data_IF_177653119628
#
_entry.id   IF_177653119628
#
_cell.length_a   1.000
_cell.length_b   1.000
_cell.length_c   1.000
_cell.angle_alpha   90.00
_cell.angle_beta   90.00
_cell.angle_gamma   90.00
#
_symmetry.space_group_name_H-M   'P 1'
#
loop_
_entity.id
_entity.type
_entity.pdbx_description
1 polymer ?
#
# COMPACT_ATOMS: atom_id res chain seq x y z
N UNK A 1 -33.97 40.35 -83.93
CA UNK A 1 -35.37 39.99 -83.11
C UNK A 1 -34.58 39.20 -82.06
N UNK A 2 -35.45 39.53 -80.56
CA UNK A 2 -35.33 38.73 -79.25
C UNK A 2 -35.91 37.58 -79.55
N UNK A 3 -35.42 36.48 -79.12
CA UNK A 3 -36.40 35.10 -80.09
C UNK A 3 -37.60 35.06 -78.86
N UNK A 4 -38.78 34.23 -79.57
CA UNK A 4 -40.47 34.59 -78.84
C UNK A 4 -40.16 33.81 -77.67
N UNK A 5 -40.65 33.51 -76.87
CA UNK A 5 -40.80 33.16 -75.12
C UNK A 5 -41.12 31.48 -75.83
N UNK A 6 -41.80 31.14 -76.72
CA UNK A 6 -42.00 29.64 -76.82
C UNK A 6 -40.47 29.03 -77.89
N UNK A 7 -40.01 29.99 -78.50
CA UNK A 7 -38.29 29.90 -79.12
C UNK A 7 -37.83 29.72 -77.62
N UNK A 8 -37.64 30.52 -77.08
CA UNK A 8 -36.65 30.31 -75.71
C UNK A 8 -36.58 28.85 -74.99
N UNK A 9 -38.39 28.63 -74.59
CA UNK A 9 -38.55 27.56 -73.72
C UNK A 9 -38.10 26.09 -74.87
N UNK A 10 -38.26 26.07 -76.12
CA UNK A 10 -37.80 24.81 -76.98
C UNK A 10 -36.23 24.73 -76.85
N UNK A 11 -35.61 26.11 -77.09
CA UNK A 11 -34.25 25.72 -76.43
C UNK A 11 -33.72 25.51 -75.20
N UNK A 12 -34.29 25.97 -74.19
CA UNK A 12 -34.14 25.41 -73.05
C UNK A 12 -34.25 23.66 -72.55
N UNK A 13 -35.84 23.15 -73.44
CA UNK A 13 -35.63 21.86 -73.35
C UNK A 13 -34.41 21.04 -74.54
N UNK A 14 -33.54 21.16 -75.19
CA UNK A 14 -33.03 21.28 -76.45
C UNK A 14 -31.79 21.51 -75.32
N UNK A 15 -31.44 22.28 -74.45
CA UNK A 15 -29.55 22.17 -73.59
C UNK A 15 -29.47 21.79 -72.54
N UNK A 16 -28.98 20.56 -72.25
CA UNK A 16 -28.87 20.32 -71.32
C UNK A 16 -27.83 21.03 -70.13
N UNK A 17 -26.88 22.09 -70.79
CA UNK A 17 -26.54 22.94 -69.69
C UNK A 17 -27.35 23.77 -69.43
N UNK A 18 -28.19 24.40 -69.59
CA UNK A 18 -28.98 25.52 -69.36
C UNK A 18 -30.04 24.83 -68.05
N UNK A 19 -30.24 23.49 -68.30
CA UNK A 19 -31.19 22.64 -67.41
C UNK A 19 -30.48 22.50 -66.53
N UNK A 20 -29.48 21.78 -66.85
CA UNK A 20 -28.63 21.71 -65.25
C UNK A 20 -28.35 23.11 -64.69
N UNK A 21 -27.66 23.92 -64.83
CA UNK A 21 -27.58 25.47 -64.26
C UNK A 21 -29.03 26.10 -63.88
N UNK A 22 -30.32 25.62 -64.68
CA UNK A 22 -31.01 25.78 -63.56
C UNK A 22 -31.82 25.06 -62.62
N UNK A 23 -31.65 23.53 -62.69
CA UNK A 23 -31.39 22.70 -61.70
C UNK A 23 -30.68 23.28 -60.34
N UNK A 24 -29.34 23.75 -60.97
CA UNK A 24 -28.81 24.15 -59.75
C UNK A 24 -29.21 25.57 -58.85
N UNK A 25 -30.17 26.26 -59.52
CA UNK A 25 -30.59 27.36 -58.90
C UNK A 25 -31.55 26.84 -58.30
N UNK A 26 -32.52 26.22 -58.90
CA UNK A 26 -33.76 25.22 -57.69
C UNK A 26 -33.07 25.07 -56.99
N UNK A 27 -32.37 24.11 -56.48
CA UNK A 27 -31.67 23.46 -55.09
C UNK A 27 -31.60 24.67 -54.07
N UNK A 28 -31.67 25.88 -54.94
CA UNK A 28 -30.65 26.91 -53.09
C UNK A 28 -32.61 27.80 -53.33
N UNK A 29 -33.59 27.25 -53.80
CA UNK A 29 -34.74 27.51 -53.76
C UNK A 29 -35.90 26.85 -52.74
N UNK A 30 -36.86 27.21 -52.04
CA UNK A 30 -38.09 26.61 -51.35
C UNK A 30 -39.46 26.06 -52.52
N UNK A 31 -39.76 24.65 -51.82
CA UNK A 31 -40.97 24.49 -52.56
C UNK A 31 -41.93 25.54 -53.07
N UNK A 32 -41.85 26.30 -51.96
CA UNK A 32 -43.09 27.61 -53.04
C UNK A 32 -42.80 28.51 -53.70
N UNK A 33 -41.71 28.63 -53.60
CA UNK A 33 -40.67 29.63 -55.21
C UNK A 33 -40.92 29.11 -56.35
N UNK A 34 -40.66 27.34 -56.35
CA UNK A 34 -41.27 26.73 -57.90
C UNK A 34 -42.28 26.96 -57.69
N UNK A 35 -43.44 26.51 -56.89
CA UNK A 35 -44.57 26.47 -57.43
C UNK A 35 -45.65 27.45 -57.81
N UNK A 36 -45.40 28.67 -57.19
CA UNK A 36 -45.65 29.89 -57.12
C UNK A 36 -44.12 30.92 -57.50
N UNK A 37 -43.38 31.38 -58.65
CA UNK A 37 -42.35 31.52 -59.43
C UNK A 37 -42.90 33.55 -59.46
N UNK A 38 -44.19 33.89 -59.66
CA UNK A 38 -44.51 35.07 -59.58
C UNK A 38 -44.74 35.50 -58.30
N UNK A 39 -44.51 34.94 -57.44
CA UNK A 39 -45.07 35.28 -56.06
C UNK A 39 -43.80 35.77 -55.41
N UNK A 40 -42.03 35.31 -56.07
CA UNK A 40 -40.78 36.01 -55.96
C UNK A 40 -39.94 35.65 -57.29
N UNK A 41 -40.10 36.55 -57.75
CA UNK A 41 -39.20 36.38 -59.59
C UNK A 41 -38.40 36.41 -58.49
N UNK A 42 -37.59 37.49 -57.75
CA UNK A 42 -35.95 37.77 -57.72
C UNK A 42 -35.39 36.67 -56.95
N UNK A 43 -36.15 35.35 -56.86
CA UNK A 43 -34.59 34.13 -56.44
C UNK A 43 -34.58 33.65 -57.37
N UNK A 44 -34.66 34.29 -58.88
CA UNK A 44 -34.44 33.23 -60.12
C UNK A 44 -33.45 34.27 -60.65
N UNK A 45 -32.56 33.77 -61.13
CA UNK A 45 -31.14 34.30 -62.08
C UNK A 45 -31.91 34.93 -63.26
N UNK A 46 -31.53 36.74 -63.84
CA UNK A 46 -32.01 37.21 -64.78
C UNK A 46 -31.93 36.77 -66.27
N UNK A 47 -31.39 35.48 -66.47
CA UNK A 47 -30.81 34.72 -67.87
C UNK A 47 -32.03 34.10 -68.10
N UNK A 48 -33.09 33.31 -66.44
CA UNK A 48 -34.49 32.78 -66.89
C UNK A 48 -35.93 33.11 -66.92
N UNK A 49 -35.32 34.98 -67.25
CA UNK A 49 -36.87 35.62 -66.29
C UNK A 49 -37.30 36.25 -68.09
N UNK A 50 -39.16 36.20 -67.93
CA UNK A 50 -39.29 36.37 -69.43
C UNK A 50 -40.41 37.62 -68.66
N UNK A 51 -40.83 38.43 -69.03
CA UNK A 51 -41.92 39.36 -68.98
C UNK A 51 -43.43 38.96 -69.46
N UNK A 52 -44.65 38.58 -68.89
CA UNK A 52 -45.43 38.71 -69.63
C UNK A 52 -46.70 39.45 -68.32
N UNK A 53 -47.48 39.81 -69.41
CA UNK A 53 -48.67 40.71 -68.80
C UNK A 53 -48.54 41.13 -66.97
N UNK A 54 -47.14 42.11 -67.32
CA UNK A 54 -46.88 42.92 -66.18
C UNK A 54 -46.36 42.35 -65.14
N UNK A 55 -45.68 41.22 -64.90
CA UNK A 55 -44.66 40.19 -64.09
C UNK A 55 -43.72 39.44 -64.94
N UNK A 56 -42.83 39.47 -64.31
CA UNK A 56 -41.59 38.54 -64.43
C UNK A 56 -41.87 37.24 -64.25
N UNK A 57 -41.53 35.85 -65.19
CA UNK A 57 -41.83 34.79 -64.80
C UNK A 57 -40.81 33.78 -65.34
N UNK A 58 -40.04 32.96 -64.57
CA UNK A 58 -38.85 32.23 -65.25
C UNK A 58 -39.68 31.18 -66.55
N UNK A 59 -38.95 30.92 -67.57
CA UNK A 59 -39.71 30.63 -68.49
C UNK A 59 -39.72 29.29 -68.35
N UNK A 60 -38.79 28.36 -67.51
CA UNK A 60 -38.95 27.00 -67.84
C UNK A 60 -40.40 26.67 -66.60
N UNK A 61 -40.64 27.50 -66.10
CA UNK A 61 -41.85 27.28 -64.67
C UNK A 61 -43.06 28.03 -65.70
N UNK A 62 -42.89 28.07 -66.70
CA UNK A 62 -44.29 28.74 -67.40
C UNK A 62 -45.52 28.04 -67.31
N UNK A 63 -45.71 26.81 -67.62
CA UNK A 63 -46.91 25.83 -67.38
C UNK A 63 -46.90 25.17 -65.74
N UNK A 64 -48.29 25.34 -65.09
CA UNK A 64 -48.36 24.72 -63.86
C UNK A 64 -48.24 23.09 -64.39
N UNK A 65 -47.70 23.05 -64.99
CA UNK A 65 -47.40 21.23 -65.03
C UNK A 65 -45.35 21.01 -65.28
N UNK A 66 -45.39 22.18 -65.79
CA UNK A 66 -43.71 22.35 -65.68
C UNK A 66 -43.22 22.36 -63.97
N UNK A 67 -43.88 23.44 -63.62
CA UNK A 67 -43.89 23.34 -62.10
C UNK A 67 -43.78 22.09 -61.06
N UNK A 68 -44.86 21.63 -61.51
CA UNK A 68 -44.87 20.34 -61.19
C UNK A 68 -43.88 19.41 -61.19
N UNK A 69 -43.52 19.14 -62.58
CA UNK A 69 -43.04 18.47 -62.53
C UNK A 69 -41.03 18.65 -61.92
N UNK A 70 -40.61 19.98 -62.00
CA UNK A 70 -39.74 20.52 -61.35
C UNK A 70 -39.85 20.23 -59.64
N UNK A 71 -41.08 20.55 -59.27
CA UNK A 71 -41.08 20.36 -57.82
C UNK A 71 -41.43 18.74 -57.30
N UNK A 72 -41.32 17.99 -58.05
CA UNK A 72 -41.19 16.63 -58.01
C UNK A 72 -40.20 15.86 -58.40
N UNK A 73 -39.32 16.55 -58.32
CA UNK A 73 -37.37 16.23 -58.50
C UNK A 73 -37.17 17.06 -57.56
N UNK A 74 -37.18 18.28 -57.29
CA UNK A 74 -37.37 19.26 -56.06
C UNK A 74 -37.39 18.01 -54.27
N UNK A 75 -38.54 17.52 -54.57
CA UNK A 75 -38.67 16.75 -53.17
C UNK A 75 -38.19 15.24 -53.42
N UNK A 76 -38.26 14.52 -54.57
CA UNK A 76 -37.23 13.28 -54.65
C UNK A 76 -35.80 13.70 -53.99
N UNK A 77 -35.09 14.51 -54.74
CA UNK A 77 -33.66 14.98 -54.46
C UNK A 77 -33.08 15.73 -53.00
N UNK A 78 -34.69 15.79 -52.14
CA UNK A 78 -34.21 16.74 -50.90
C UNK A 78 -34.84 15.60 -49.89
N UNK A 79 -35.57 14.61 -50.04
CA UNK A 79 -35.93 13.28 -49.25
C UNK A 79 -34.88 12.48 -49.20
N UNK A 80 -33.96 12.20 -50.47
CA UNK A 80 -32.73 11.24 -50.39
C UNK A 80 -31.87 12.27 -49.96
N UNK A 81 -31.71 13.31 -49.39
CA UNK A 81 -30.58 13.88 -49.05
C UNK A 81 -31.00 13.57 -47.43
N UNK A 82 -31.75 13.18 -46.57
CA UNK A 82 -32.79 13.75 -45.84
C UNK A 82 -32.16 15.16 -44.79
N UNK A 83 -32.91 15.89 -45.68
CA UNK A 83 -32.49 17.27 -45.26
C UNK A 83 -33.72 17.79 -44.12
N UNK A 84 -33.46 18.14 -42.76
CA UNK A 84 -33.92 18.23 -41.98
C UNK A 84 -35.35 19.31 -42.08
N UNK A 85 -34.57 20.35 -43.08
CA UNK A 85 -35.33 22.24 -43.39
C UNK A 85 -36.77 21.70 -44.24
N UNK A 86 -37.11 20.09 -44.23
CA UNK A 86 -38.39 19.86 -45.36
C UNK A 86 -39.19 19.03 -44.89
N UNK A 87 -40.25 18.88 -43.89
CA UNK A 87 -40.99 18.02 -43.69
C UNK A 87 -41.96 17.61 -44.37
N UNK A 88 -42.23 16.13 -44.34
CA UNK A 88 -43.36 15.99 -45.52
C UNK A 88 -44.81 16.35 -45.42
N UNK A 89 -45.01 16.75 -44.16
CA UNK A 89 -46.18 17.39 -44.31
C UNK A 89 -46.47 18.68 -44.37
N UNK A 90 -45.17 19.20 -44.88
CA UNK A 90 -45.20 20.62 -44.61
C UNK A 90 -45.14 20.66 -46.78
N UNK A 91 -44.27 19.78 -47.30
CA UNK A 91 -44.60 19.18 -48.90
C UNK A 91 -45.95 19.18 -49.24
N UNK A 92 -46.87 18.28 -48.52
CA UNK A 92 -48.18 18.10 -48.60
C UNK A 92 -48.93 18.91 -48.95
N UNK A 93 -48.95 19.89 -47.73
CA UNK A 93 -49.38 21.34 -47.44
C UNK A 93 -49.71 21.80 -48.89
N UNK A 94 -47.87 22.11 -49.35
CA UNK A 94 -47.76 22.88 -50.31
C UNK A 94 -48.29 22.51 -51.79
N UNK A 95 -47.83 20.88 -52.27
CA UNK A 95 -48.72 20.43 -53.14
C UNK A 95 -50.31 20.62 -53.18
N UNK A 96 -50.71 20.52 -51.76
CA UNK A 96 -52.66 20.03 -51.67
C UNK A 96 -53.21 21.30 -52.00
N UNK A 97 -52.56 22.16 -51.50
CA UNK A 97 -52.40 23.97 -51.62
C UNK A 97 -52.73 24.16 -53.49
N UNK A 98 -51.81 23.88 -53.75
CA UNK A 98 -51.60 23.95 -55.71
C UNK A 98 -52.47 23.40 -56.67
N UNK A 99 -52.47 21.67 -55.83
CA UNK A 99 -53.65 21.39 -56.46
C UNK A 99 -54.94 21.94 -56.27
N UNK A 100 -55.55 22.61 -55.26
CA UNK A 100 -56.63 23.34 -54.82
C UNK A 100 -56.91 24.52 -55.72
N UNK A 101 -56.10 24.94 -56.18
CA UNK A 101 -56.03 26.35 -56.75
C UNK A 101 -55.85 26.01 -58.33
N UNK A 102 -55.16 24.89 -58.78
CA UNK A 102 -54.93 24.79 -60.48
C UNK A 102 -55.59 23.29 -60.84
N UNK A 103 -55.98 22.49 -60.29
CA UNK A 103 -56.75 21.09 -60.25
C UNK A 103 -58.37 21.51 -60.07
N UNK A 104 -58.89 20.48 -60.81
CA UNK A 104 -60.23 20.33 -61.02
C UNK A 104 -61.13 21.06 -59.45
N UNK A 105 -61.26 21.78 -59.74
CA UNK A 105 -62.63 21.74 -58.29
C UNK A 105 -63.65 20.58 -58.15
N UNK A 106 -63.29 20.09 -56.99
CA UNK A 106 -63.95 19.17 -56.66
C UNK A 106 -65.76 19.75 -56.21
N UNK A 107 -66.61 20.04 -57.29
CA UNK A 107 -67.85 20.48 -57.17
C UNK A 107 -68.68 21.00 -55.83
N UNK A 108 -68.30 22.82 -56.10
CA UNK A 108 -68.93 23.15 -55.52
C UNK A 108 -69.81 24.14 -56.36
N UNK A 109 -70.80 23.68 -57.28
CA UNK A 109 -71.79 24.22 -57.90
C UNK A 109 -73.19 23.19 -58.33
N UNK A 110 -73.20 22.17 -57.84
CA UNK A 110 -74.80 21.45 -58.27
C UNK A 110 -75.91 21.25 -57.48
N UNK A 111 -76.13 22.91 -56.80
CA UNK A 111 -77.31 23.38 -55.35
C UNK A 111 -77.88 24.30 -55.02
N UNK A 112 -77.83 24.77 -56.63
CA UNK A 112 -78.96 26.22 -56.71
C UNK A 112 -79.63 26.14 -58.53
N UNK A 113 -80.69 25.74 -57.97
CA UNK A 113 -81.70 26.16 -59.10
C UNK A 113 -81.53 25.73 -60.55
N UNK A 114 -82.77 24.74 -61.06
CA UNK A 114 -83.65 24.89 -61.75
C UNK A 114 -84.77 23.36 -61.79
N UNK A 115 -86.36 23.36 -61.23
CA UNK A 115 -86.85 22.78 -62.10
C UNK A 115 -87.17 23.42 -63.38
N UNK A 116 -86.92 22.63 -64.65
CA UNK A 116 -88.24 22.49 -65.52
C UNK A 116 -87.77 21.86 -66.51
N UNK A 117 -88.58 21.14 -67.05
CA UNK A 117 -89.05 20.53 -68.46
C UNK A 117 -88.17 21.08 -69.45
N UNK A 118 -87.62 20.38 -70.54
CA UNK A 118 -88.17 19.76 -71.77
C UNK A 118 -86.73 18.58 -72.75
N UNK A 119 -87.40 18.49 -73.42
CA UNK A 119 -87.52 17.36 -74.57
C UNK A 119 -86.30 17.92 -75.54
N UNK A 120 -85.49 17.51 -76.24
CA UNK A 120 -85.03 17.45 -77.34
C UNK A 120 -83.99 18.56 -77.65
N UNK A 121 -82.48 18.79 -77.95
CA UNK A 121 -82.11 19.26 -78.92
C UNK A 121 -81.00 18.36 -78.75
N UNK A 122 -80.59 17.60 -80.15
CA UNK A 122 -79.94 17.43 -80.70
C UNK A 122 -78.56 18.82 -81.07
N UNK A 123 -77.69 19.27 -80.46
CA UNK A 123 -76.24 20.56 -80.88
C UNK A 123 -74.99 19.94 -80.89
N UNK A 124 -74.60 19.08 -81.65
CA UNK A 124 -73.30 18.84 -81.60
C UNK A 124 -72.53 20.10 -81.51
N UNK A 125 -72.41 20.20 -80.07
CA UNK A 125 -71.96 21.34 -79.65
C UNK A 125 -70.25 21.35 -78.91
N UNK A 126 -69.11 21.24 -79.54
CA UNK A 126 -67.69 21.09 -78.90
C UNK A 126 -67.90 21.26 -77.40
N UNK A 127 -67.95 19.61 -76.58
CA UNK A 127 -67.31 19.52 -75.37
C UNK A 127 -65.95 20.60 -74.84
N UNK A 128 -65.98 21.41 -73.55
CA UNK A 128 -65.34 21.78 -73.55
C UNK A 128 -63.51 21.40 -73.00
N UNK A 129 -62.64 21.98 -74.12
CA UNK A 129 -61.09 21.93 -74.09
C UNK A 129 -60.25 22.16 -72.46
N UNK A 130 -61.25 22.92 -71.51
CA UNK A 130 -61.06 22.76 -70.43
C UNK A 130 -60.55 21.84 -69.40
N UNK A 131 -60.73 20.52 -70.04
CA UNK A 131 -60.28 19.14 -68.96
C UNK A 131 -59.66 18.51 -69.24
N UNK A 132 -58.21 18.99 -70.11
CA UNK A 132 -57.44 17.81 -70.10
C UNK A 132 -55.68 18.41 -69.55
N UNK A 133 -56.02 19.51 -69.25
CA UNK A 133 -54.36 20.43 -68.44
C UNK A 133 -54.97 19.92 -66.86
N UNK A 134 -55.91 20.00 -66.33
CA UNK A 134 -56.49 20.33 -65.29
C UNK A 134 -56.16 18.52 -64.34
N UNK A 135 -56.41 17.76 -65.48
CA UNK A 135 -56.47 16.50 -64.89
C UNK A 135 -54.93 16.17 -64.82
N UNK A 136 -54.46 16.37 -65.62
CA UNK A 136 -53.01 15.77 -65.54
C UNK A 136 -52.25 16.72 -64.30
N UNK A 137 -52.70 17.74 -64.02
CA UNK A 137 -51.89 18.78 -63.28
C UNK A 137 -52.55 17.57 -61.50
N UNK A 138 -53.75 17.27 -61.42
CA UNK A 138 -54.43 16.57 -60.51
C UNK A 138 -53.77 15.28 -60.26
N UNK A 139 -53.59 14.09 -61.75
CA UNK A 139 -52.52 13.49 -61.76
C UNK A 139 -51.31 13.42 -61.40
N UNK A 140 -50.51 14.43 -61.53
CA UNK A 140 -49.22 14.36 -61.61
C UNK A 140 -49.03 15.32 -59.73
N UNK A 141 -50.27 15.64 -58.98
CA UNK A 141 -50.16 16.19 -57.66
C UNK A 141 -50.53 14.72 -56.76
N UNK A 142 -51.26 14.20 -57.36
CA UNK A 142 -51.70 12.91 -56.87
C UNK A 142 -50.72 12.09 -56.53
N UNK A 143 -49.63 11.73 -57.63
CA UNK A 143 -48.58 11.20 -57.64
C UNK A 143 -47.57 11.30 -56.57
N UNK A 144 -47.19 13.17 -56.30
CA UNK A 144 -46.36 13.40 -55.39
C UNK A 144 -47.45 13.60 -53.97
N UNK A 145 -48.32 13.46 -53.85
CA UNK A 145 -49.05 13.37 -52.31
C UNK A 145 -48.98 11.69 -51.87
N UNK A 146 -48.97 10.88 -53.00
CA UNK A 146 -48.78 9.58 -52.59
C UNK A 146 -47.47 8.97 -52.24
N UNK A 147 -46.40 9.67 -52.48
CA UNK A 147 -45.08 9.46 -52.51
C UNK A 147 -44.33 10.39 -51.42
N UNK A 148 -45.15 10.76 -50.34
CA UNK A 148 -45.01 11.42 -48.85
C UNK A 148 -45.70 10.77 -48.01
N UNK A 149 -44.66 10.45 -46.92
CA UNK A 149 -45.17 9.52 -45.92
C UNK A 149 -45.56 10.42 -44.90
N UNK A 150 -47.31 10.49 -44.35
CA UNK A 150 -47.94 11.55 -44.15
C UNK A 150 -49.64 10.87 -43.70
N UNK A 151 -49.92 11.59 -42.43
CA UNK A 151 -51.08 11.27 -41.54
C UNK A 151 -52.23 10.82 -42.24
N UNK A 152 -53.00 9.91 -41.99
CA UNK A 152 -54.35 10.21 -43.51
C UNK A 152 -55.35 10.73 -42.26
N UNK A 153 -55.18 11.75 -42.00
CA UNK A 153 -56.38 12.79 -41.22
C UNK A 153 -56.52 14.11 -42.83
N UNK A 154 -54.68 14.12 -43.00
CA UNK A 154 -54.25 15.27 -43.77
C UNK A 154 -55.23 15.25 -45.30
N UNK A 155 -55.30 13.95 -45.72
CA UNK A 155 -55.94 13.74 -46.94
C UNK A 155 -57.36 13.70 -46.98
N UNK A 156 -58.22 14.04 -46.13
CA UNK A 156 -59.61 14.54 -45.77
C UNK A 156 -59.62 15.52 -46.00
N UNK A 157 -58.89 16.91 -45.76
CA UNK A 157 -58.76 18.15 -45.78
C UNK A 157 -59.63 18.83 -47.29
N UNK A 158 -60.65 19.16 -47.23
CA UNK A 158 -61.52 20.10 -48.24
C UNK A 158 -61.05 21.08 -48.53
N UNK A 159 -60.97 22.07 -47.66
CA UNK A 159 -60.75 23.77 -47.55
C UNK A 159 -59.38 24.02 -47.58
N UNK A 160 -58.38 25.15 -47.83
CA UNK A 160 -57.11 25.54 -47.12
C UNK A 160 -56.82 25.90 -45.73
N UNK A 161 -58.38 26.22 -44.71
CA UNK A 161 -57.73 26.64 -43.49
C UNK A 161 -58.02 25.33 -43.01
N UNK A 162 -58.87 23.99 -43.35
CA UNK A 162 -58.91 22.83 -42.83
C UNK A 162 -57.25 22.35 -42.68
N UNK A 163 -56.78 22.30 -44.28
CA UNK A 163 -55.37 21.70 -44.31
C UNK A 163 -54.13 22.20 -43.55
N UNK A 164 -54.39 23.93 -43.06
CA UNK A 164 -53.50 24.37 -42.37
C UNK A 164 -53.54 24.22 -40.89
N UNK A 165 -54.66 24.23 -40.11
CA UNK A 165 -55.13 23.80 -38.71
C UNK A 165 -54.85 21.85 -38.65
N UNK A 166 -55.03 21.68 -40.00
CA UNK A 166 -54.53 19.76 -39.05
C UNK A 166 -53.49 19.85 -39.27
N UNK A 167 -52.63 20.67 -40.57
CA UNK A 167 -50.77 20.49 -40.84
C UNK A 167 -50.26 21.05 -39.27
N UNK A 168 -51.29 22.34 -38.80
CA UNK A 168 -50.36 22.71 -37.28
C UNK A 168 -51.08 21.41 -36.59
N UNK A 169 -51.74 21.33 -36.29
CA UNK A 169 -51.89 20.11 -35.75
C UNK A 169 -51.29 18.92 -34.93
N UNK A 170 -51.07 18.25 -36.39
CA UNK A 170 -49.86 17.25 -36.58
C UNK A 170 -48.22 17.67 -36.31
N UNK A 171 -48.00 18.89 -36.45
CA UNK A 171 -46.40 19.45 -36.20
C UNK A 171 -46.73 19.35 -34.86
N UNK A 172 -47.55 20.05 -34.54
CA UNK A 172 -47.10 20.22 -32.74
C UNK A 172 -47.17 18.91 -31.99
N UNK A 173 -48.23 18.01 -32.63
CA UNK A 173 -48.44 16.84 -32.12
C UNK A 173 -46.71 15.75 -32.08
N UNK A 174 -46.21 16.21 -33.37
CA UNK A 174 -45.05 15.65 -33.59
C UNK A 174 -43.73 16.02 -32.53
N UNK A 175 -43.45 17.33 -32.38
CA UNK A 175 -42.79 18.23 -31.15
C UNK A 175 -42.94 17.68 -30.09
N UNK A 176 -44.59 17.46 -29.67
CA UNK A 176 -44.64 16.83 -28.27
C UNK A 176 -44.00 15.78 -27.97
N UNK A 177 -44.38 14.67 -28.82
CA UNK A 177 -43.62 13.19 -29.02
C UNK A 177 -42.14 13.25 -28.85
N UNK A 178 -41.74 14.28 -30.12
CA UNK A 178 -39.97 14.27 -29.86
C UNK A 178 -39.77 15.01 -28.54
N UNK A 179 -40.39 15.89 -27.89
CA UNK A 179 -39.90 16.11 -26.37
C UNK A 179 -40.04 14.83 -25.33
N UNK A 180 -41.22 14.33 -25.62
CA UNK A 180 -41.15 13.38 -24.90
C UNK A 180 -40.23 11.90 -25.05
N UNK A 181 -39.80 11.95 -25.69
CA UNK A 181 -39.02 10.88 -26.24
C UNK A 181 -37.31 11.13 -26.22
N UNK A 182 -36.91 12.19 -26.15
CA UNK A 182 -36.27 13.13 -25.75
C UNK A 182 -35.69 12.92 -23.99
N UNK A 183 -36.98 13.18 -23.71
CA UNK A 183 -36.97 13.24 -21.97
C UNK A 183 -36.63 11.58 -21.86
N UNK A 184 -37.35 10.87 -22.30
CA UNK A 184 -37.54 9.05 -21.78
C UNK A 184 -36.01 9.04 -22.25
N UNK A 185 -35.18 9.23 -23.40
CA UNK A 185 -33.62 9.02 -23.74
C UNK A 185 -32.74 9.61 -22.89
N UNK A 186 -32.81 11.14 -22.38
CA UNK A 186 -32.34 11.14 -21.10
C UNK A 186 -32.63 10.45 -20.18
N UNK A 187 -33.70 9.62 -19.64
CA UNK A 187 -34.00 8.93 -18.17
C UNK A 187 -32.85 7.91 -18.31
N UNK A 188 -33.38 7.32 -19.62
CA UNK A 188 -32.67 5.80 -19.96
C UNK A 188 -31.31 6.13 -20.29
N UNK A 189 -30.36 7.40 -20.37
CA UNK A 189 -29.01 7.41 -20.25
C UNK A 189 -28.38 7.58 -19.23
N UNK A 190 -29.35 8.26 -17.85
CA UNK A 190 -29.11 8.72 -16.42
C UNK A 190 -28.99 6.75 -15.71
N UNK A 191 -29.91 5.98 -16.12
CA UNK A 191 -30.05 4.92 -15.91
C UNK A 191 -28.69 3.92 -16.31
N UNK A 192 -28.28 4.03 -17.58
CA UNK A 192 -27.36 3.23 -17.93
C UNK A 192 -26.02 3.93 -17.44
N UNK A 193 -25.84 5.02 -17.16
CA UNK A 193 -24.77 5.38 -16.15
C UNK A 193 -24.88 4.72 -15.06
N UNK A 194 -25.76 4.88 -14.06
CA UNK A 194 -25.65 3.95 -13.02
C UNK A 194 -25.88 2.43 -13.22
N UNK A 195 -25.95 1.84 -13.86
CA UNK A 195 -25.80 0.56 -13.93
C UNK A 195 -24.51 0.09 -14.24
N UNK A 196 -23.72 1.17 -15.04
CA UNK A 196 -21.89 1.10 -15.23
C UNK A 196 -21.46 1.12 -13.95
N UNK A 197 -22.34 2.21 -13.36
CA UNK A 197 -20.99 2.62 -11.85
C UNK A 197 -21.46 1.09 -10.70
N UNK A 198 -22.78 0.66 -10.90
CA UNK A 198 -23.14 -0.52 -9.52
C UNK A 198 -21.98 -1.96 -10.06
N UNK A 199 -21.97 -1.72 -11.80
CA UNK A 199 -21.06 -3.15 -12.00
C UNK A 199 -19.59 -3.14 -11.52
N UNK A 200 -19.16 -1.53 -11.62
CA UNK A 200 -17.75 -1.15 -11.53
C UNK A 200 -17.51 -0.91 -9.67
N UNK A 201 -18.46 -0.85 -8.95
CA UNK A 201 -18.46 -1.16 -7.89
C UNK A 201 -18.43 -2.71 -7.38
N UNK A 202 -18.74 -3.80 -8.21
CA UNK A 202 -18.83 -4.82 -7.87
C UNK A 202 -17.96 -5.59 -8.44
N UNK A 203 -17.02 -4.72 -9.23
CA UNK A 203 -15.76 -5.66 -9.62
C UNK A 203 -15.05 -5.14 -8.26
N UNK A 204 -15.11 -3.98 -7.79
CA UNK A 204 -13.98 -3.29 -6.99
C UNK A 204 -14.26 -4.79 -5.99
N UNK A 205 -15.33 -4.77 -5.41
CA UNK A 205 -15.93 -5.80 -4.27
C UNK A 205 -15.27 -6.88 -4.86
N UNK A 206 -16.09 -7.60 -5.77
CA UNK A 206 -14.70 -8.87 -6.03
C UNK A 206 -13.27 -9.35 -6.05
N UNK A 207 -12.00 -7.95 -6.27
CA UNK A 207 -10.98 -7.96 -6.11
C UNK A 207 -10.72 -7.30 -4.49
N UNK A 208 -11.51 -6.87 -3.42
CA UNK A 208 -11.14 -6.92 -2.49
C UNK A 208 -11.55 -8.59 -1.75
N UNK A 209 -12.29 -9.08 -2.25
CA UNK A 209 -12.76 -10.68 -2.00
C UNK A 209 -12.01 -11.53 -2.09
N UNK A 210 -11.05 -11.14 -3.47
CA UNK A 210 -10.05 -12.18 -3.78
C UNK A 210 -8.48 -11.41 -2.66
N UNK A 211 -8.14 -10.39 -2.36
CA UNK A 211 -7.11 -10.25 -1.53
C UNK A 211 -7.54 -10.90 -0.45
N UNK A 212 -8.81 -10.46 0.28
CA UNK A 212 -8.93 -11.37 1.38
C UNK A 212 -8.92 -13.21 1.93
N UNK A 213 -9.53 -13.38 0.42
CA UNK A 213 -9.21 -15.09 0.68
C UNK A 213 -7.36 -15.08 0.06
N UNK A 214 -6.92 -14.33 -0.42
CA UNK A 214 -5.13 -14.70 -0.29
C UNK A 214 -4.46 -14.28 0.95
N UNK A 215 -4.99 -13.32 1.60
CA UNK A 215 -4.88 -13.17 3.12
C UNK A 215 -5.24 -14.02 3.68
N UNK A 216 -6.14 -14.70 3.62
CA UNK A 216 -6.40 -15.83 4.55
C UNK A 216 -5.59 -16.86 4.36
N UNK A 217 -5.87 -17.55 3.21
CA UNK A 217 -4.73 -18.35 2.40
C UNK A 217 -3.22 -18.27 3.67
N UNK A 218 -2.58 -16.95 3.40
CA UNK A 218 -1.42 -17.07 3.66
C UNK A 218 -1.10 -17.11 5.49
N UNK A 219 -2.21 -16.88 5.52
CA UNK A 219 -2.60 -16.77 7.35
C UNK A 219 -2.99 -18.47 7.91
N UNK A 220 -3.54 -18.91 7.13
CA UNK A 220 -3.33 -20.19 7.03
C UNK A 220 -2.13 -21.11 7.18
N UNK A 221 -0.97 -20.99 6.07
CA UNK A 221 0.15 -21.18 5.76
C UNK A 221 0.96 -20.98 6.99
N UNK A 222 1.07 -19.59 7.86
CA UNK A 222 1.59 -19.17 8.35
C UNK A 222 0.95 -20.22 9.76
N UNK A 223 0.16 -20.40 10.29
CA UNK A 223 -0.16 -21.42 11.16
C UNK A 223 -0.21 -22.38 10.63
N UNK A 224 0.09 -23.09 9.88
CA UNK A 224 0.43 -24.69 9.68
C UNK A 224 2.13 -24.82 9.74
N UNK A 225 2.62 -23.67 9.69
CA UNK A 225 4.28 -23.69 10.02
C UNK A 225 4.25 -23.56 11.51
N UNK A 226 3.26 -22.69 11.94
CA UNK A 226 3.78 -22.48 13.51
C UNK A 226 3.11 -24.16 14.18
N UNK A 227 2.04 -24.64 13.63
CA UNK A 227 1.85 -26.16 14.42
C UNK A 227 3.05 -27.13 13.88
N UNK A 228 3.61 -27.30 12.58
CA UNK A 228 5.04 -28.18 12.55
C UNK A 228 5.87 -27.95 13.63
N UNK A 229 6.32 -26.28 13.86
CA UNK A 229 7.43 -26.39 14.61
C UNK A 229 6.68 -26.08 16.14
N UNK A 230 5.36 -26.41 16.53
CA UNK A 230 5.06 -27.00 18.02
C UNK A 230 5.67 -28.19 18.00
N UNK A 231 5.09 -28.61 17.21
CA UNK A 231 5.08 -30.42 17.11
C UNK A 231 6.69 -30.89 17.41
N UNK A 232 7.78 -30.18 16.56
CA UNK A 232 9.42 -30.13 16.68
C UNK A 232 9.37 -29.81 17.96
N UNK A 233 9.32 -28.89 18.60
CA UNK A 233 9.48 -28.55 19.75
C UNK A 233 8.80 -29.80 21.04
N UNK A 234 7.80 -30.23 20.78
CA UNK A 234 7.39 -31.22 21.87
C UNK A 234 8.15 -32.65 21.53
N UNK A 235 8.79 -32.98 20.43
CA UNK A 235 9.46 -34.48 20.20
C UNK A 235 11.09 -33.59 20.92
N UNK A 236 11.05 -32.70 20.77
CA UNK A 236 12.64 -32.27 21.57
C UNK A 236 11.98 -32.04 23.13
N UNK A 237 11.31 -31.28 23.22
CA UNK A 237 11.05 -31.84 25.29
C UNK A 237 10.81 -33.39 25.62
N UNK A 238 10.40 -34.04 25.47
CA UNK A 238 9.74 -35.48 25.04
C UNK A 238 11.70 -36.27 25.26
N UNK A 239 12.43 -35.85 24.51
CA UNK A 239 13.65 -36.49 23.91
C UNK A 239 14.27 -36.13 25.37
N UNK A 240 14.66 -34.25 25.71
CA UNK A 240 15.04 -33.75 27.17
C UNK A 240 14.63 -34.56 28.23
N UNK A 241 13.36 -34.74 28.53
CA UNK A 241 12.62 -35.42 29.79
C UNK A 241 13.26 -36.80 30.03
N UNK A 242 13.20 -37.38 28.75
CA UNK A 242 13.64 -39.07 28.53
C UNK A 242 15.06 -38.76 28.98
N UNK A 243 16.10 -38.33 28.54
CA UNK A 243 17.57 -37.99 28.47
C UNK A 243 17.52 -37.70 30.14
N UNK A 244 16.43 -36.56 31.15
CA UNK A 244 16.95 -36.56 32.39
C UNK A 244 16.02 -37.76 33.17
N UNK A 245 15.71 -38.24 32.89
CA UNK A 245 15.15 -39.80 33.54
C UNK A 245 15.84 -40.48 33.39
N UNK A 246 16.73 -40.77 32.39
CA UNK A 246 17.67 -41.81 31.99
C UNK A 246 18.94 -41.26 33.20
N UNK A 247 19.29 -40.04 33.05
CA UNK A 247 20.22 -39.39 33.97
C UNK A 247 20.24 -39.84 35.62
N UNK A 248 18.88 -40.01 35.60
CA UNK A 248 18.54 -40.08 36.65
C UNK A 248 18.39 -41.72 37.49
N UNK A 249 18.10 -42.29 36.12
CA UNK A 249 18.28 -43.72 36.82
C UNK A 249 19.84 -44.46 37.05
N UNK A 250 20.61 -44.01 36.01
CA UNK A 250 22.42 -43.98 35.70
C UNK A 250 22.99 -43.73 36.67
N UNK A 251 22.47 -42.98 37.81
CA UNK A 251 23.69 -42.71 39.18
C UNK A 251 23.80 -43.47 40.02
N UNK A 252 24.71 -44.17 39.95
CA UNK A 252 25.08 -45.50 41.07
C UNK A 252 25.56 -44.52 42.56
N UNK A 253 24.21 -43.81 42.89
CA UNK A 253 24.05 -42.95 44.02
C UNK A 253 24.58 -43.41 45.48
N UNK A 254 24.47 -44.61 45.84
CA UNK A 254 24.76 -45.47 46.94
C UNK A 254 25.62 -45.59 47.28
N UNK A 255 26.28 -47.00 47.00
CA UNK A 255 27.96 -47.24 46.25
C UNK A 255 29.39 -46.65 46.86
N UNK A 256 28.90 -45.67 46.09
CA UNK A 256 30.18 -44.71 45.41
C UNK A 256 30.64 -43.71 46.73
N UNK A 257 28.98 -43.49 47.12
CA UNK A 257 29.00 -42.20 48.66
C UNK A 257 29.38 -43.35 49.84
N UNK A 258 28.95 -44.19 49.62
CA UNK A 258 29.21 -45.43 51.31
C UNK A 258 30.59 -45.59 51.24
N UNK A 259 30.99 -46.02 50.10
CA UNK A 259 32.61 -46.10 49.87
C UNK A 259 33.81 -44.82 50.45
N UNK A 260 33.58 -43.84 49.32
CA UNK A 260 33.95 -42.61 49.87
C UNK A 260 34.28 -42.21 51.32
N UNK A 261 32.39 -42.63 52.08
CA UNK A 261 32.30 -42.06 53.66
C UNK A 261 33.21 -42.80 54.81
N UNK A 262 33.09 -44.30 53.86
CA UNK A 262 33.85 -45.32 54.77
C UNK A 262 35.83 -44.78 54.55
N UNK A 263 36.10 -44.54 53.66
CA UNK A 263 37.66 -44.06 53.32
C UNK A 263 37.96 -42.53 54.18
N UNK A 264 36.53 -41.84 54.13
CA UNK A 264 36.98 -40.39 54.68
C UNK A 264 36.98 -40.81 56.38
N UNK A 265 36.02 -41.85 57.22
CA UNK A 265 36.08 -41.87 58.66
C UNK A 265 37.14 -42.97 59.07
N UNK A 266 38.25 -43.62 57.91
CA UNK A 266 39.33 -44.67 58.28
C UNK A 266 40.52 -43.57 58.03
N UNK A 267 40.58 -42.50 57.25
CA UNK A 267 41.66 -41.10 57.34
C UNK A 267 42.00 -40.63 58.69
N UNK A 268 40.23 -40.13 59.15
CA UNK A 268 39.77 -39.41 60.31
C UNK A 268 40.43 -39.99 61.56
N UNK A 269 39.80 -41.35 61.85
CA UNK A 269 40.79 -42.37 62.60
C UNK A 269 42.10 -42.54 62.84
N UNK A 270 42.78 -42.01 61.66
CA UNK A 270 44.39 -42.44 61.42
C UNK A 270 45.06 -41.26 61.80
N UNK A 271 44.12 -39.54 61.82
CA UNK A 271 44.46 -38.74 61.88
C UNK A 271 44.20 -38.52 63.48
N UNK A 272 43.45 -38.31 64.68
CA UNK A 272 42.88 -39.04 65.79
C UNK A 272 44.17 -40.06 66.34
N UNK A 273 43.92 -40.54 65.77
CA UNK A 273 45.48 -41.76 66.40
C UNK A 273 46.70 -41.05 66.43
N UNK A 274 47.53 -40.21 65.44
CA UNK A 274 48.49 -38.74 65.30
C UNK A 274 48.19 -38.06 66.34
N UNK A 275 47.00 -37.47 66.08
CA UNK A 275 46.94 -36.27 67.12
C UNK A 275 46.80 -36.99 68.86
N UNK A 276 46.63 -38.05 69.43
CA UNK A 276 46.83 -38.36 70.41
C UNK A 276 48.41 -38.85 70.81
N UNK A 277 48.94 -39.39 69.50
CA UNK A 277 50.73 -39.48 69.72
C UNK A 277 51.04 -38.41 70.21
N UNK A 278 50.73 -37.36 69.36
CA UNK A 278 51.16 -35.90 69.62
C UNK A 278 51.14 -35.50 70.96
N UNK A 279 50.05 -35.42 71.07
CA UNK A 279 49.48 -35.33 72.25
C UNK A 279 50.15 -35.68 73.66
N UNK A 280 50.48 -36.93 73.52
CA UNK A 280 51.16 -37.76 74.43
C UNK A 280 52.36 -37.25 74.60
N UNK A 281 53.09 -37.39 73.39
CA UNK A 281 54.70 -36.69 73.36
C UNK A 281 54.79 -35.43 73.73
N UNK A 282 53.85 -33.94 73.67
CA UNK A 282 53.85 -33.21 74.20
C UNK A 282 53.64 -33.02 75.53
N UNK A 283 52.46 -33.78 76.15
CA UNK A 283 53.12 -34.46 77.79
C UNK A 283 53.77 -34.64 78.33
N UNK A 284 54.76 -35.62 77.34
CA UNK A 284 56.04 -36.03 77.98
C UNK A 284 56.83 -35.37 77.92
N UNK A 285 56.78 -34.30 76.63
CA UNK A 285 58.08 -33.39 76.98
C UNK A 285 57.59 -32.13 77.84
N UNK A 286 56.64 -31.65 78.27
CA UNK A 286 55.58 -30.39 79.28
C UNK A 286 56.55 -31.25 80.31
N UNK A 287 56.01 -32.70 80.81
CA UNK A 287 56.90 -33.50 81.86
C UNK A 287 58.10 -33.85 81.73
N UNK A 288 58.96 -33.00 80.85
CA UNK A 288 60.48 -33.66 81.00
C UNK A 288 60.89 -31.95 80.80
N UNK A 289 60.26 -30.63 80.71
CA UNK A 289 60.60 -29.22 80.96
C UNK A 289 59.88 -29.15 82.26
N UNK A 290 59.13 -29.99 82.92
CA UNK A 290 58.78 -29.69 84.47
C UNK A 290 59.70 -30.59 85.25
N UNK A 291 59.98 -31.33 84.72
CA UNK A 291 61.12 -32.80 85.77
C UNK A 291 62.61 -31.77 85.26
N UNK A 292 63.08 -31.53 84.33
CA UNK A 292 64.51 -30.95 84.49
C UNK A 292 63.95 -29.40 83.90
N UNK A 293 64.21 -28.49 85.27
CA UNK A 293 65.72 -28.33 86.14
C UNK A 293 66.61 -27.49 84.85
N UNK A 294 66.54 -26.26 83.72
CA UNK A 294 67.11 -25.37 83.83
C UNK A 294 67.09 -24.28 84.27
N UNK A 295 65.61 -23.61 84.95
CA UNK A 295 65.01 -23.27 85.87
C UNK A 295 65.52 -22.91 86.83
N UNK A 296 65.58 -23.96 87.98
CA UNK A 296 65.80 -24.64 88.89
C UNK A 296 67.72 -24.57 89.52
N UNK A 297 68.16 -25.09 88.19
CA UNK A 297 69.47 -24.80 88.09
C UNK A 297 69.75 -23.95 88.01
N UNK A 298 69.75 -22.75 87.46
CA UNK A 298 70.23 -21.32 87.03
C UNK A 298 70.21 -20.59 88.47
N UNK A 299 68.73 -21.10 89.06
CA UNK A 299 68.26 -20.25 90.16
C UNK A 299 69.99 -20.43 91.33
N UNK A 300 69.85 -22.22 91.25
CA UNK A 300 71.25 -22.74 91.95
C UNK A 300 72.30 -21.94 91.93
N UNK A 301 72.54 -21.91 90.55
CA UNK A 301 73.62 -21.25 90.18
C UNK A 301 74.01 -19.70 89.77
N UNK A 302 73.00 -19.03 90.02
CA UNK A 302 72.38 -17.89 90.33
C UNK A 302 72.84 -17.30 92.07
N UNK A 303 72.38 -18.28 92.81
CA UNK A 303 72.57 -18.09 94.43
C UNK A 303 74.08 -18.49 94.89
N UNK A 304 74.74 -19.32 94.36
CA UNK A 304 75.88 -20.20 94.19
C UNK A 304 76.70 -18.63 93.58
N UNK A 305 76.17 -18.05 92.34
CA UNK A 305 77.26 -16.75 92.31
C UNK A 305 77.35 -15.63 92.52
N UNK A 306 75.69 -15.22 93.23
CA UNK A 306 75.70 -14.22 94.67
C UNK A 306 76.23 -14.57 95.16
N UNK A 307 76.39 -15.70 96.42
CA UNK A 307 77.28 -16.11 97.62
C UNK A 307 78.73 -15.75 97.40
N UNK A 308 79.28 -16.47 96.23
CA UNK A 308 80.58 -16.36 95.60
C UNK A 308 80.87 -14.85 95.57
N UNK A 309 80.24 -14.04 94.64
CA UNK A 309 80.16 -12.50 94.80
C UNK A 309 80.11 -11.88 95.90
N UNK A 310 79.30 -12.02 97.41
CA UNK A 310 79.50 -11.71 98.52
C UNK A 310 80.50 -12.15 99.35
N UNK A 311 81.46 -13.58 99.15
CA UNK A 311 82.79 -14.12 99.42
C UNK A 311 83.79 -12.61 99.29
N UNK A 312 83.99 -12.47 97.71
CA UNK A 312 84.79 -11.48 96.89
C UNK A 312 84.64 -10.10 97.27
N UNK A 313 83.50 -9.74 97.41
CA UNK A 313 83.32 -8.21 97.83
C UNK A 313 83.70 -8.35 99.37
N UNK A 314 83.70 -9.29 100.01
CA UNK A 314 83.98 -9.50 101.21
C UNK A 314 85.47 -9.63 101.77
N UNK A 315 86.12 -10.75 100.56
CA UNK A 315 87.60 -10.78 100.84
C UNK A 315 88.44 -9.45 99.97
N UNK A 316 87.77 -8.68 98.51
CA UNK A 316 88.45 -7.87 97.87
C UNK A 316 88.66 -6.66 99.16
N UNK A 317 88.56 -6.40 100.83
CA UNK A 317 89.26 -6.01 100.97
C UNK A 317 90.35 -5.97 102.08
N UNK A 318 91.03 -7.72 101.19
CA UNK A 318 92.08 -8.25 102.29
C UNK A 318 92.80 -8.55 101.04
N UNK A 319 93.81 -8.38 100.24
CA UNK A 319 94.67 -9.08 99.18
C UNK A 319 94.19 -9.38 97.69
N UNK A 320 95.52 -8.68 97.00
CA UNK A 320 95.93 -9.00 95.42
C UNK A 320 95.24 -8.90 94.22
N UNK A 321 95.64 -8.30 93.31
CA UNK A 321 95.30 -7.47 91.76
C UNK A 321 94.94 -8.63 90.99
N UNK A 322 95.84 -9.59 91.42
CA UNK A 322 95.95 -10.91 90.35
C UNK A 322 94.73 -12.04 90.12
N UNK A 323 94.24 -12.20 91.69
CA UNK A 323 92.90 -12.70 91.99
C UNK A 323 91.82 -11.84 91.43
N UNK A 324 91.36 -10.48 91.52
CA UNK A 324 90.60 -9.67 90.92
C UNK A 324 90.52 -10.44 89.27
N UNK A 325 91.47 -10.49 88.63
CA UNK A 325 91.92 -10.48 87.19
C UNK A 325 91.01 -11.87 86.82
N UNK A 326 91.60 -12.59 87.90
CA UNK A 326 91.15 -13.82 87.60
C UNK A 326 89.91 -14.04 87.96
N UNK A 327 89.01 -13.35 88.61
CA UNK A 327 87.64 -13.13 89.41
C UNK A 327 86.78 -12.68 88.03
N UNK A 328 87.58 -11.69 87.80
CA UNK A 328 86.63 -10.86 85.88
C UNK A 328 86.87 -11.36 84.77
N UNK A 329 87.73 -12.22 84.62
CA UNK A 329 88.00 -13.18 83.33
C UNK A 329 87.37 -14.41 83.49
N UNK A 330 86.58 -15.08 84.44
CA UNK A 330 85.65 -15.62 84.99
C UNK A 330 84.28 -14.98 84.55
N UNK A 331 84.06 -14.05 85.04
CA UNK A 331 83.22 -13.37 85.12
C UNK A 331 82.69 -12.78 83.35
N UNK A 332 83.35 -12.47 82.47
CA UNK A 332 83.58 -12.04 80.95
C UNK A 332 83.38 -13.47 80.23
N UNK A 333 84.00 -15.02 80.80
CA UNK A 333 83.61 -15.63 79.98
C UNK A 333 82.03 -16.11 80.45
N UNK A 334 81.35 -15.67 81.66
CA UNK A 334 80.14 -15.96 82.19
C UNK A 334 78.79 -15.42 81.01
N UNK A 335 79.44 -14.17 81.45
CA UNK A 335 78.58 -12.73 80.42
C UNK A 335 78.82 -13.76 78.70
N UNK A 336 79.81 -13.77 78.22
CA UNK A 336 80.30 -14.26 77.05
C UNK A 336 78.94 -15.51 76.87
N UNK A 337 78.72 -16.90 77.75
CA UNK A 337 77.90 -17.14 77.87
C UNK A 337 76.27 -17.20 77.84
N UNK A 338 76.03 -16.24 78.35
CA UNK A 338 74.76 -15.24 78.84
C UNK A 338 74.50 -14.94 77.43
N UNK A 339 75.23 -14.25 76.93
CA UNK A 339 75.27 -13.62 75.43
C UNK A 339 74.62 -14.61 74.49
N UNK A 340 75.72 -15.64 74.39
CA UNK A 340 75.25 -16.67 73.76
C UNK A 340 73.99 -17.45 73.80
N UNK A 341 73.30 -17.71 74.98
CA UNK A 341 72.21 -18.26 75.38
C UNK A 341 70.77 -17.38 74.56
N UNK A 342 71.28 -15.85 74.91
CA UNK A 342 69.90 -15.18 74.94
C UNK A 342 69.79 -14.84 72.97
N UNK A 343 71.12 -14.74 72.53
CA UNK A 343 71.20 -15.02 71.24
C UNK A 343 70.89 -15.72 70.77
N UNK A 344 70.39 -17.16 71.35
CA UNK A 344 69.81 -18.45 70.60
C UNK A 344 68.61 -18.23 71.18
N UNK A 345 67.74 -17.67 72.11
CA UNK A 345 66.31 -17.44 72.41
C UNK A 345 65.65 -16.40 71.29
N UNK A 346 66.77 -15.59 70.74
CA UNK A 346 66.10 -14.78 69.76
C UNK A 346 66.29 -15.09 68.53
N UNK A 347 67.01 -15.98 68.15
CA UNK A 347 66.91 -16.74 67.14
C UNK A 347 65.97 -17.97 66.98
N UNK A 348 65.69 -18.59 68.01
CA UNK A 348 64.30 -19.57 68.03
C UNK A 348 63.03 -18.80 68.13
N UNK A 349 63.08 -17.21 68.68
CA UNK A 349 62.04 -16.28 68.65
C UNK A 349 61.72 -15.64 66.83
N UNK A 350 62.59 -15.45 66.39
CA UNK A 350 62.70 -14.82 64.71
C UNK A 350 62.44 -16.07 64.16
N UNK A 351 63.14 -17.51 64.29
CA UNK A 351 62.59 -18.65 63.61
C UNK A 351 60.57 -18.49 63.60
N UNK A 352 60.33 -18.71 64.96
CA UNK A 352 58.55 -18.43 64.81
C UNK A 352 58.00 -17.43 64.10
N UNK A 353 58.31 -16.28 64.58
CA UNK A 353 58.12 -15.08 63.15
C UNK A 353 58.03 -15.03 61.91
N UNK A 354 59.08 -16.08 61.67
CA UNK A 354 59.13 -16.28 59.99
C UNK A 354 57.75 -17.66 59.73
N UNK A 355 57.80 -18.36 60.39
CA UNK A 355 56.79 -19.30 60.29
C UNK A 355 55.62 -18.74 60.20
N UNK A 356 54.93 -18.27 60.99
CA UNK A 356 53.78 -17.54 61.33
C UNK A 356 53.98 -15.81 60.12
N UNK A 357 54.54 -15.94 59.46
CA UNK A 357 54.56 -14.83 58.35
C UNK A 357 54.76 -13.68 58.67
N UNK A 358 55.80 -13.13 59.72
CA UNK A 358 55.69 -12.01 60.19
C UNK A 358 57.39 -11.51 59.92
N UNK A 359 57.75 -11.49 58.49
CA UNK A 359 58.97 -11.11 57.88
C UNK A 359 59.71 -10.36 58.78
N UNK A 360 59.00 -8.89 58.98
CA UNK A 360 59.66 -7.59 59.17
C UNK A 360 60.37 -7.98 61.13
N UNK A 361 58.91 -8.46 62.16
CA UNK A 361 59.67 -8.72 63.22
C UNK A 361 61.00 -10.17 63.47
N UNK A 362 60.31 -11.05 62.30
CA UNK A 362 61.52 -11.87 62.45
C UNK A 362 63.24 -11.59 61.76
N UNK A 363 62.90 -10.48 61.15
CA UNK A 363 64.22 -9.90 60.45
C UNK A 363 65.12 -9.24 61.66
N UNK A 364 64.31 -8.70 62.49
CA UNK A 364 64.82 -7.55 63.38
C UNK A 364 65.27 -8.77 64.74
N UNK A 365 64.36 -9.76 65.09
CA UNK A 365 64.91 -10.62 65.99
C UNK A 365 66.43 -11.75 65.44
N UNK A 366 66.20 -12.18 64.12
CA UNK A 366 67.31 -12.93 64.05
C UNK A 366 68.54 -12.10 63.52
N UNK A 367 68.69 -10.61 63.82
CA UNK A 367 69.26 -9.69 63.49
C UNK A 367 70.04 -9.61 64.68
N UNK A 368 69.59 -8.97 65.85
CA UNK A 368 69.48 -9.13 67.30
C UNK A 368 70.55 -10.69 67.37
N UNK A 369 70.04 -11.52 66.99
CA UNK A 369 70.32 -12.67 67.74
C UNK A 369 71.93 -13.22 66.83
N UNK A 370 71.66 -12.59 65.51
CA UNK A 370 73.47 -12.87 64.93
C UNK A 370 74.57 -11.38 65.90
N UNK A 371 74.00 -10.50 66.20
CA UNK A 371 75.05 -9.47 66.32
C UNK A 371 75.35 -10.27 68.24
N UNK A 372 74.32 -11.44 68.72
CA UNK A 372 74.88 -11.64 70.28
C UNK A 372 75.30 -13.00 69.53
N UNK A 373 76.17 -13.18 68.81
CA UNK A 373 77.22 -14.38 68.39
C UNK A 373 76.63 -15.71 67.85
N UNK A 374 75.41 -15.84 67.28
CA UNK A 374 74.55 -17.15 67.16
C UNK A 374 74.57 -16.92 65.49
N UNK A 375 75.53 -17.58 65.23
CA UNK A 375 75.65 -18.10 63.51
C UNK A 375 74.83 -19.24 62.82
N UNK A 376 74.27 -18.66 61.54
CA UNK A 376 73.50 -19.74 61.00
C UNK A 376 73.11 -19.93 59.57
N UNK A 377 74.08 -20.64 58.94
CA UNK A 377 74.15 -20.30 57.38
C UNK A 377 72.87 -20.30 56.22
N UNK A 378 71.16 -20.13 57.18
CA UNK A 378 70.24 -20.25 56.07
C UNK A 378 69.62 -19.45 56.46
N UNK A 379 69.64 -18.79 57.56
CA UNK A 379 69.01 -17.08 58.50
C UNK A 379 69.85 -16.06 58.03
N UNK A 380 71.07 -16.56 57.86
CA UNK A 380 72.26 -15.20 57.36
C UNK A 380 71.66 -15.03 55.70
N UNK A 381 72.04 -15.50 55.17
CA UNK A 381 70.99 -15.60 53.78
C UNK A 381 69.82 -15.01 53.50
N UNK A 382 68.52 -15.29 54.38
CA UNK A 382 66.84 -14.34 54.49
C UNK A 382 67.66 -13.19 55.01
N UNK A 383 68.57 -12.50 55.81
CA UNK A 383 69.06 -11.24 56.51
C UNK A 383 69.79 -10.70 55.48
N UNK A 384 70.60 -11.65 54.43
CA UNK A 384 71.17 -10.88 53.58
C UNK A 384 70.87 -10.42 52.09
N UNK A 385 69.49 -11.45 51.67
CA UNK A 385 68.93 -11.24 50.52
C UNK A 385 67.64 -10.01 50.87
N UNK A 386 67.76 -10.02 52.11
CA UNK A 386 66.88 -8.43 52.39
C UNK A 386 67.07 -7.24 52.15
N UNK A 387 68.58 -7.08 51.79
CA UNK A 387 69.24 -6.20 52.31
C UNK A 387 69.73 -5.59 50.56
N UNK A 388 69.11 -4.79 50.29
CA UNK A 388 70.26 -3.74 48.95
C UNK A 388 71.61 -3.11 49.73
N UNK A 389 72.54 -3.11 49.15
CA UNK A 389 74.21 -2.80 49.62
C UNK A 389 73.81 -1.36 49.92
N UNK A 390 73.75 -1.15 51.22
CA UNK A 390 73.99 0.60 51.16
C UNK A 390 75.38 0.68 51.92
N UNK A 391 76.25 0.87 51.49
CA UNK A 391 77.48 1.67 51.68
C UNK A 391 78.13 2.14 52.95
#
# INVERSE_FOLDING_TARGET
MPPSVEQKIEQFWQDEMLQNGFRQNLKKLGLPQILWPEKRPQAFHKKFLIHKAGQRIPYPLYTPLDRLNFAGQFIQDRLRQGDPDVHPVVLFYYIRSFQMQYGRSVQAESSVQTQAHSKAERRKGKRPVLNAQSVRIDQRCAELLSSLDVPEGLYHCRTEEQLLTTVLSELQGMAARLGALEEEQESLSIEADLLQAAQSAEQEQRHRVAELEAQLAEMHARLYKREERIEHLEVQLRDVADRIIQEEESRPREANLVEELRLMRHEYKLLSNKYDRLVSRNIDLSNQVKRGGPAMALEDVLNSIRDKINRVLRSAVSSSEDLLLAGLNREIDQLKRARHYLGRALYDVGMLYLRTGQHREAVTELRAARELGVENYRTNSIIDEQMPAAG
#
